data_IF_229824864853
#
_entry.id   IF_229824864853
#
_cell.length_a   1.000
_cell.length_b   1.000
_cell.length_c   1.000
_cell.angle_alpha   90.00
_cell.angle_beta   90.00
_cell.angle_gamma   90.00
#
_symmetry.space_group_name_H-M   'P 1'
#
loop_
_entity.id
_entity.type
_entity.pdbx_description
1 polymer ?
#
# COMPACT_ATOMS: atom_id res chain seq x y z
N UNK A 1 -31.27 3.86 -11.90
CA UNK A 1 -30.32 5.11 -12.32
C UNK A 1 -29.25 5.63 -11.41
N UNK A 2 -28.29 4.96 -11.29
CA UNK A 2 -26.72 5.21 -10.74
C UNK A 2 -26.22 6.91 -10.91
N UNK A 3 -27.43 8.01 -10.63
CA UNK A 3 -26.68 9.32 -11.09
C UNK A 3 -26.01 9.66 -9.42
N UNK A 4 -25.02 10.01 -9.94
CA UNK A 4 -24.53 10.72 -8.43
C UNK A 4 -24.93 12.00 -8.05
N UNK A 5 -25.51 12.66 -8.88
CA UNK A 5 -26.31 13.87 -8.32
C UNK A 5 -27.36 13.71 -8.33
N UNK A 6 -28.31 13.04 -7.87
CA UNK A 6 -29.32 12.35 -6.94
C UNK A 6 -29.54 12.35 -5.39
N UNK A 7 -30.17 12.43 -4.56
CA UNK A 7 -29.79 12.44 -3.78
C UNK A 7 -29.68 10.86 -3.19
N UNK A 8 -30.61 9.53 -3.35
CA UNK A 8 -30.59 8.80 -3.13
C UNK A 8 -30.05 8.25 -4.77
N UNK A 9 -29.56 7.71 -5.12
CA UNK A 9 -28.73 7.67 -6.63
C UNK A 9 -29.46 5.72 -7.07
N UNK A 10 -30.17 5.45 -7.11
CA UNK A 10 -31.05 4.32 -7.21
C UNK A 10 -29.49 3.03 -8.47
N UNK A 11 -29.33 2.19 -7.62
CA UNK A 11 -28.38 1.54 -8.22
C UNK A 11 -29.22 -0.19 -8.66
N UNK A 12 -30.65 -0.33 -8.50
CA UNK A 12 -31.44 -1.19 -8.43
C UNK A 12 -32.46 -1.28 -8.67
N UNK A 13 -33.27 -1.86 -9.26
CA UNK A 13 -35.25 -1.43 -9.93
C UNK A 13 -35.26 -0.29 -10.62
N UNK A 14 -36.25 0.10 -10.65
CA UNK A 14 -36.77 1.56 -11.61
C UNK A 14 -36.99 2.51 -10.59
N UNK A 15 -35.99 3.88 -11.04
CA UNK A 15 -36.13 5.00 -10.45
C UNK A 15 -37.25 5.67 -10.76
N UNK A 16 -37.26 6.74 -9.50
CA UNK A 16 -38.45 7.70 -9.80
C UNK A 16 -39.21 8.21 -11.09
N UNK A 17 -40.02 8.74 -11.67
CA UNK A 17 -40.35 9.41 -12.65
C UNK A 17 -39.73 11.03 -12.54
N UNK A 18 -39.83 11.42 -11.18
CA UNK A 18 -39.08 12.97 -11.54
C UNK A 18 -37.31 12.66 -11.74
N UNK A 19 -36.60 11.20 -10.74
CA UNK A 19 -35.41 11.14 -11.65
C UNK A 19 -34.93 10.89 -12.95
N UNK A 20 -35.99 10.03 -13.34
CA UNK A 20 -36.56 10.72 -15.02
C UNK A 20 -36.11 11.49 -15.79
N UNK A 21 -37.18 12.09 -15.55
CA UNK A 21 -37.28 13.58 -15.84
C UNK A 21 -36.06 14.64 -15.85
N UNK A 22 -35.40 14.66 -14.56
CA UNK A 22 -34.24 15.43 -14.57
C UNK A 22 -32.85 15.11 -14.67
N UNK A 23 -33.31 14.07 -15.44
CA UNK A 23 -31.49 13.26 -15.90
C UNK A 23 -31.24 13.94 -17.06
N UNK A 24 -30.22 14.34 -17.11
CA UNK A 24 -29.65 15.72 -18.27
C UNK A 24 -28.42 15.28 -18.67
N UNK A 25 -27.99 13.50 -18.04
CA UNK A 25 -26.77 13.00 -18.68
C UNK A 25 -26.62 12.45 -19.89
N UNK A 26 -25.82 12.57 -20.66
CA UNK A 26 -25.43 11.77 -21.94
C UNK A 26 -25.81 10.53 -21.93
N UNK A 27 -26.21 9.21 -23.24
CA UNK A 27 -25.52 8.03 -22.67
C UNK A 27 -24.70 7.51 -22.36
N UNK A 28 -23.51 8.40 -22.61
CA UNK A 28 -22.50 8.13 -22.30
C UNK A 28 -21.43 8.27 -20.97
N UNK A 29 -22.03 9.43 -20.23
CA UNK A 29 -21.90 9.64 -18.67
C UNK A 29 -22.95 8.88 -18.17
N UNK A 30 -24.34 8.16 -18.39
CA UNK A 30 -25.00 7.32 -17.93
C UNK A 30 -24.47 6.01 -17.78
N UNK A 31 -23.55 5.40 -19.22
CA UNK A 31 -22.98 4.40 -18.90
C UNK A 31 -21.79 3.91 -18.32
N UNK A 32 -20.67 5.38 -18.03
CA UNK A 32 -19.99 5.66 -17.09
C UNK A 32 -20.06 5.30 -15.75
N UNK A 33 -21.30 6.02 -15.43
CA UNK A 33 -22.01 5.91 -13.78
C UNK A 33 -22.22 4.84 -13.70
N UNK A 34 -23.24 3.99 -14.41
CA UNK A 34 -23.49 2.48 -14.48
C UNK A 34 -21.68 1.73 -14.59
N UNK A 35 -21.06 1.80 -15.17
CA UNK A 35 -19.87 1.33 -15.23
C UNK A 35 -19.28 1.17 -13.69
N UNK A 36 -18.79 2.04 -12.89
CA UNK A 36 -18.49 2.66 -11.86
C UNK A 36 -19.73 2.02 -10.29
N UNK A 37 -21.10 2.20 -10.73
CA UNK A 37 -21.60 1.40 -9.59
C UNK A 37 -21.43 0.45 -9.94
N UNK A 38 -21.40 -0.54 -10.80
CA UNK A 38 -20.99 -2.13 -10.86
C UNK A 38 -19.89 -2.67 -9.98
N UNK A 39 -18.50 -1.75 -10.78
CA UNK A 39 -17.44 -1.93 -9.98
C UNK A 39 -17.62 -1.97 -8.41
N UNK A 40 -17.75 -0.71 -8.16
CA UNK A 40 -18.52 -0.44 -6.36
C UNK A 40 -19.29 -1.58 -5.76
N UNK A 41 -20.23 -1.98 -6.59
CA UNK A 41 -20.98 -2.87 -6.01
C UNK A 41 -20.72 -4.52 -5.86
N UNK A 42 -19.67 -4.70 -6.73
CA UNK A 42 -18.51 -5.76 -6.49
C UNK A 42 -17.70 -5.84 -5.68
N UNK A 43 -16.87 -4.64 -5.50
CA UNK A 43 -15.84 -4.58 -4.81
C UNK A 43 -16.31 -4.29 -3.47
N UNK A 44 -17.32 -4.03 -3.13
CA UNK A 44 -17.94 -3.82 -1.52
C UNK A 44 -18.53 -5.35 -1.12
N UNK A 45 -19.18 -6.16 -2.37
CA UNK A 45 -20.23 -7.42 -2.13
C UNK A 45 -19.15 -8.44 -0.52
N UNK A 46 -17.90 -8.32 -0.76
CA UNK A 46 -16.98 -9.35 0.49
C UNK A 46 -17.40 -10.63 -0.07
N UNK A 47 -18.03 -10.78 -1.21
CA UNK A 47 -17.58 -11.94 -2.08
C UNK A 47 -16.17 -12.49 -2.89
N UNK A 48 -15.60 -11.26 -3.20
CA UNK A 48 -14.18 -11.23 -3.70
C UNK A 48 -12.96 -12.11 -2.52
N UNK A 49 -12.06 -12.36 -4.04
CA UNK A 49 -10.78 -13.28 -2.89
C UNK A 49 -10.08 -12.16 -2.03
N UNK A 50 -9.21 -12.49 -1.28
CA UNK A 50 -7.78 -11.90 -0.60
C UNK A 50 -6.84 -11.76 -1.82
N UNK A 51 -6.11 -10.52 -1.23
CA UNK A 51 -4.94 -10.80 -2.30
C UNK A 51 -3.99 -10.43 -1.06
N UNK A 52 -2.95 -11.30 -0.86
CA UNK A 52 -1.92 -11.61 0.24
C UNK A 52 -2.16 -11.26 1.71
N UNK A 53 -3.60 -12.09 1.93
CA UNK A 53 -4.19 -11.99 3.26
C UNK A 53 -4.82 -10.47 3.52
N UNK A 54 -4.88 -9.66 2.40
CA UNK A 54 -5.92 -8.80 2.17
C UNK A 54 -7.46 -8.62 1.83
N UNK A 55 -8.25 -8.55 1.90
CA UNK A 55 -9.55 -7.90 1.14
C UNK A 55 -8.57 -6.77 -0.20
N UNK A 56 -9.35 -6.75 -1.56
CA UNK A 56 -9.08 -5.50 -2.30
C UNK A 56 -9.26 -4.35 -1.84
N UNK A 57 -7.85 -4.16 -1.07
CA UNK A 57 -7.71 -2.86 -0.44
C UNK A 57 -6.58 -2.10 -0.92
N UNK A 58 -7.20 -0.74 -1.50
CA UNK A 58 -6.19 0.17 -1.99
C UNK A 58 -5.28 1.24 -0.60
N UNK A 59 -3.96 0.91 -0.30
CA UNK A 59 -3.59 1.71 0.31
C UNK A 59 -2.81 2.66 -0.58
N UNK A 60 -2.74 3.69 0.18
CA UNK A 60 -1.97 4.89 0.42
C UNK A 60 -1.47 5.26 1.13
N UNK A 61 0.05 6.03 1.08
CA UNK A 61 1.12 6.57 2.00
C UNK A 61 1.11 8.22 1.08
N UNK A 62 0.83 8.98 2.25
CA UNK A 62 1.17 10.55 2.13
C UNK A 62 1.91 11.20 3.42
N UNK A 63 1.91 12.20 3.52
CA UNK A 63 2.22 13.15 4.63
C UNK A 63 1.13 13.92 5.24
N UNK A 64 0.97 13.89 6.74
CA UNK A 64 0.03 14.56 7.40
C UNK A 64 -0.16 15.72 6.61
N UNK A 65 0.88 16.84 6.81
CA UNK A 65 0.81 18.05 6.25
C UNK A 65 0.36 18.42 4.51
N UNK A 66 0.51 17.31 3.67
CA UNK A 66 -0.40 16.97 2.69
C UNK A 66 -1.65 16.59 2.95
N UNK A 67 -2.18 16.20 3.83
CA UNK A 67 -3.64 15.55 3.79
C UNK A 67 -3.96 16.42 4.69
N UNK A 68 -3.89 17.17 5.57
CA UNK A 68 -4.16 18.31 6.46
C UNK A 68 -4.24 19.69 5.41
N UNK A 69 -3.62 20.01 4.70
CA UNK A 69 -3.45 21.21 3.61
C UNK A 69 -4.58 20.80 2.51
N UNK A 70 -4.77 19.82 2.37
CA UNK A 70 -5.57 18.73 1.14
C UNK A 70 -5.03 19.10 0.08
N UNK A 71 -4.15 19.47 0.10
CA UNK A 71 -2.26 19.43 -0.86
C UNK A 71 -1.21 18.49 -1.37
N UNK A 72 -1.00 18.36 -2.88
CA UNK A 72 -0.20 17.44 -2.77
C UNK A 72 -0.66 16.15 -3.25
N UNK A 73 -0.03 14.91 -3.07
CA UNK A 73 -0.46 13.28 -3.97
C UNK A 73 0.40 12.66 -2.86
N UNK A 74 -1.31 11.45 -3.03
CA UNK A 74 -0.35 9.84 -1.80
C UNK A 74 0.26 8.66 -3.05
N UNK A 75 0.95 8.22 -2.88
CA UNK A 75 1.52 6.86 -3.30
C UNK A 75 0.55 5.71 -3.11
N UNK A 76 0.40 4.78 -4.31
CA UNK A 76 -0.90 3.99 -4.11
C UNK A 76 0.66 2.39 -3.75
N UNK A 77 -0.02 2.08 -2.62
CA UNK A 77 0.66 0.48 -2.97
C UNK A 77 1.17 -0.06 -3.99
N UNK A 78 0.43 0.17 -5.28
CA UNK A 78 1.17 -0.16 -6.55
C UNK A 78 2.02 0.80 -7.46
N UNK A 79 2.51 1.80 -6.54
CA UNK A 79 3.47 2.73 -7.33
C UNK A 79 2.86 4.38 -8.11
N UNK A 80 1.50 3.85 -7.93
CA UNK A 80 0.73 5.05 -8.61
C UNK A 80 0.80 6.59 -8.07
N UNK A 81 0.59 7.74 -8.26
CA UNK A 81 0.29 8.86 -7.89
C UNK A 81 -1.29 9.19 -8.17
N UNK A 82 -1.82 9.52 -6.71
CA UNK A 82 -2.91 9.76 -6.58
C UNK A 82 -3.35 11.12 -6.03
N UNK A 83 -3.74 12.33 -6.89
CA UNK A 83 -3.98 13.67 -6.58
C UNK A 83 -4.68 13.28 -5.20
N UNK A 84 -4.15 14.49 -4.17
CA UNK A 84 -5.30 14.57 -2.68
C UNK A 84 -6.24 14.97 -3.03
N UNK A 85 -7.09 15.31 -4.10
CA UNK A 85 -8.13 15.81 -3.92
C UNK A 85 -9.13 14.14 -4.34
N UNK A 86 -8.60 13.08 -4.78
CA UNK A 86 -9.01 11.76 -5.33
C UNK A 86 -8.89 10.88 -4.25
N UNK A 87 -7.18 11.35 -3.30
CA UNK A 87 -7.58 10.37 -1.99
C UNK A 87 -8.65 10.74 -1.20
N UNK A 88 -8.98 11.38 -0.56
CA UNK A 88 -9.68 12.15 0.16
C UNK A 88 -10.92 11.80 -0.49
N UNK A 89 -11.63 11.53 -1.60
CA UNK A 89 -12.53 11.52 -1.78
C UNK A 89 -13.12 10.06 -2.12
N UNK A 90 -11.44 9.12 -2.43
CA UNK A 90 -11.19 7.63 -1.85
C UNK A 90 -11.81 7.31 -0.55
N UNK A 91 -11.00 8.08 0.80
CA UNK A 91 -11.15 7.75 2.08
C UNK A 91 -12.32 8.26 2.92
N UNK A 92 -13.08 9.27 1.92
CA UNK A 92 -14.73 8.80 2.67
C UNK A 92 -15.33 8.02 2.62
N UNK A 93 -15.17 6.90 1.83
CA UNK A 93 -15.69 5.52 2.02
C UNK A 93 -15.20 4.30 2.22
N UNK A 94 -13.75 4.83 2.85
CA UNK A 94 -12.99 3.68 3.53
C UNK A 94 -13.43 3.23 4.39
N UNK A 95 -12.68 2.21 5.40
CA UNK A 95 -12.20 1.70 6.47
C UNK A 95 -10.78 2.35 6.79
N UNK A 96 -10.97 3.62 7.59
CA UNK A 96 -9.21 4.00 7.98
C UNK A 96 -8.92 3.30 9.07
N UNK A 97 -7.55 3.24 8.48
CA UNK A 97 -6.68 2.16 9.35
C UNK A 97 -5.66 3.57 9.79
N UNK A 98 -5.23 4.08 10.63
CA UNK A 98 -4.14 4.57 11.55
C UNK A 98 -3.08 4.04 11.74
N UNK A 99 -2.27 4.22 11.21
CA UNK A 99 -0.73 3.82 11.32
C UNK A 99 -0.03 4.48 12.30
N UNK A 100 -0.64 3.97 13.43
CA UNK A 100 0.02 5.21 15.32
C UNK A 100 1.66 4.30 15.07
N UNK A 101 2.68 4.86 15.07
CA UNK A 101 4.12 4.27 14.81
C UNK A 101 4.45 4.73 16.83
N UNK A 102 3.90 5.45 17.23
CA UNK A 102 3.76 5.22 18.60
C UNK A 102 2.85 5.85 19.81
N UNK A 103 2.47 4.76 20.17
CA UNK A 103 1.00 4.25 21.00
C UNK A 103 0.02 3.92 20.73
N UNK A 104 -1.04 2.51 20.03
CA UNK A 104 -1.97 1.92 20.08
C UNK A 104 -2.36 1.51 18.99
N UNK A 105 -2.58 -0.08 18.73
CA UNK A 105 -3.51 -0.51 18.72
C UNK A 105 -3.24 -2.26 19.28
N UNK A 106 -4.37 -2.87 19.51
CA UNK A 106 -4.46 -4.61 19.74
C UNK A 106 -4.10 -5.15 18.34
N UNK A 107 -3.36 -4.40 17.18
CA UNK A 107 -2.82 -5.63 16.64
C UNK A 107 -1.55 -5.88 16.51
N UNK A 108 -0.97 -7.43 16.53
CA UNK A 108 0.26 -7.51 17.21
C UNK A 108 1.27 -7.21 15.81
N UNK A 109 1.92 -6.73 16.26
CA UNK A 109 3.09 -6.11 14.72
C UNK A 109 4.35 -7.40 15.35
N UNK A 110 4.53 -7.54 16.45
CA UNK A 110 5.16 -8.48 17.05
C UNK A 110 4.51 -9.53 17.14
N UNK A 111 5.20 -11.13 16.21
CA UNK A 111 4.22 -12.38 16.56
C UNK A 111 5.22 -13.28 17.00
N UNK A 112 6.56 -12.51 16.86
CA UNK A 112 7.65 -13.77 17.26
C UNK A 112 7.50 -15.16 16.27
N UNK A 113 7.54 -16.33 17.04
CA UNK A 113 7.88 -17.12 16.30
C UNK A 113 6.50 -18.01 15.95
N UNK A 114 5.32 -17.35 17.01
CA UNK A 114 3.72 -18.14 16.94
C UNK A 114 3.34 -18.01 15.73
N UNK A 115 3.51 -16.89 14.06
CA UNK A 115 3.00 -17.36 13.21
C UNK A 115 4.52 -17.12 11.98
N UNK A 116 4.43 -17.56 10.91
CA UNK A 116 5.18 -17.81 10.07
C UNK A 116 4.54 -16.03 8.74
N UNK A 117 3.58 -16.32 8.69
CA UNK A 117 3.11 -15.44 7.76
C UNK A 117 3.29 -13.84 8.65
N UNK A 118 3.11 -13.08 7.78
CA UNK A 118 2.87 -11.40 8.72
C UNK A 118 1.17 -11.51 8.76
N UNK A 119 1.03 -10.58 9.31
CA UNK A 119 -0.49 -10.01 9.53
C UNK A 119 -0.81 -8.76 8.96
N UNK A 120 -1.81 -9.12 8.98
CA UNK A 120 -2.67 -7.17 8.06
C UNK A 120 -1.80 -6.45 8.82
N UNK A 121 -1.58 -5.72 10.10
CA UNK A 121 -0.96 -5.00 10.59
C UNK A 121 0.63 -4.36 10.14
N UNK A 122 1.04 -5.90 10.07
CA UNK A 122 2.35 -5.81 9.50
C UNK A 122 2.36 -5.26 8.23
N UNK A 123 1.51 -6.06 7.48
CA UNK A 123 1.37 -5.74 5.76
C UNK A 123 1.54 -4.29 5.51
N UNK A 124 0.53 -3.38 6.38
CA UNK A 124 -0.13 -1.80 6.11
C UNK A 124 1.29 -1.25 6.22
N UNK A 125 1.90 -1.45 7.57
CA UNK A 125 3.22 -0.75 8.01
C UNK A 125 4.33 -0.80 6.93
N UNK A 126 4.13 -1.63 6.45
CA UNK A 126 6.07 -2.19 5.78
C UNK A 126 4.94 -1.53 4.29
N UNK A 127 3.91 -1.43 3.94
CA UNK A 127 3.46 -0.28 2.37
C UNK A 127 3.87 0.97 3.23
N UNK A 128 3.50 1.38 4.06
CA UNK A 128 3.85 2.71 4.76
C UNK A 128 5.52 3.04 4.79
N UNK A 129 5.97 2.22 5.40
CA UNK A 129 7.61 2.03 5.56
C UNK A 129 8.29 1.99 4.83
N UNK A 130 7.92 1.08 3.38
CA UNK A 130 9.16 0.01 2.35
C UNK A 130 8.55 0.86 1.14
N UNK A 131 7.50 1.19 0.77
CA UNK A 131 6.43 1.66 -0.29
C UNK A 131 6.87 0.21 -1.65
N UNK A 132 7.53 -0.26 -1.50
CA UNK A 132 7.89 -1.36 -2.69
C UNK A 132 8.85 -2.17 -2.21
N UNK A 133 9.89 -2.73 -2.51
CA UNK A 133 11.03 -3.63 -2.64
C UNK A 133 12.00 -3.35 -2.12
N UNK A 134 12.28 -3.59 -1.30
CA UNK A 134 13.69 -2.73 -0.42
C UNK A 134 15.10 -2.77 -0.80
N UNK A 135 15.09 -3.46 -2.03
CA UNK A 135 16.69 -3.54 -2.73
C UNK A 135 16.93 -2.28 -3.26
N UNK A 136 18.37 -1.95 -3.29
CA UNK A 136 18.51 -1.20 -4.26
C UNK A 136 18.27 -1.39 -5.73
N UNK A 137 17.58 -0.18 -5.96
CA UNK A 137 17.44 -0.07 -8.27
C UNK A 137 16.24 -1.69 -8.17
N UNK A 138 15.71 -2.09 -7.49
CA UNK A 138 14.26 -2.79 -7.82
C UNK A 138 13.51 -1.42 -7.65
N UNK A 139 12.46 -1.75 -9.24
CA UNK A 139 11.48 -0.83 -9.12
C UNK A 139 10.05 -1.44 -9.04
N UNK A 140 9.65 -3.32 -8.21
CA UNK A 140 8.82 -3.95 -8.19
C UNK A 140 7.85 -2.81 -7.06
N UNK A 141 6.63 -2.77 -7.27
CA UNK A 141 5.79 -1.95 -6.23
C UNK A 141 5.68 -3.04 -5.31
N UNK A 142 5.14 -2.25 -3.96
CA UNK A 142 4.66 -3.51 -3.04
C UNK A 142 3.47 -4.28 -3.05
N UNK A 143 2.57 -3.76 -4.17
CA UNK A 143 1.55 -5.37 -4.31
C UNK A 143 2.51 -6.36 -5.01
N UNK A 144 3.83 -6.02 -5.52
CA UNK A 144 4.82 -7.34 -6.27
C UNK A 144 5.59 -8.03 -4.93
N UNK A 145 5.59 -7.33 -4.14
CA UNK A 145 6.86 -7.92 -3.06
C UNK A 145 5.72 -9.10 -1.83
N UNK A 146 6.90 -9.43 -1.18
CA UNK A 146 6.63 -10.50 -0.07
C UNK A 146 7.18 -9.95 1.14
N UNK A 147 6.64 -10.79 2.29
CA UNK A 147 7.31 -10.37 3.17
C UNK A 147 8.64 -11.48 3.80
N UNK A 148 9.79 -10.21 3.44
CA UNK A 148 11.48 -11.32 3.51
C UNK A 148 11.43 -11.43 5.03
N UNK A 149 11.84 -11.63 6.11
CA UNK A 149 12.55 -11.87 7.34
C UNK A 149 14.16 -11.42 7.36
N UNK A 150 14.33 -10.56 7.49
CA UNK A 150 15.23 -10.27 7.50
C UNK A 150 16.94 -11.05 7.98
N UNK A 151 16.53 -11.50 8.53
CA UNK A 151 17.83 -13.30 9.71
C UNK A 151 17.31 -14.01 9.27
N UNK A 152 16.29 -14.07 7.65
CA UNK A 152 15.93 -15.99 7.50
C UNK A 152 15.21 -16.99 8.56
N UNK A 153 13.61 -16.74 8.59
CA UNK A 153 12.97 -17.35 9.18
C UNK A 153 13.40 -18.91 9.33
N UNK A 154 13.38 -20.14 8.98
CA UNK A 154 13.79 -21.35 8.45
C UNK A 154 15.36 -21.37 9.21
N UNK A 155 16.16 -20.42 8.47
CA UNK A 155 17.59 -20.67 8.76
C UNK A 155 18.35 -19.98 10.27
N UNK A 156 18.04 -18.85 10.36
CA UNK A 156 18.56 -18.58 11.91
C UNK A 156 17.54 -17.58 12.58
N UNK A 157 16.11 -18.52 12.76
CA UNK A 157 15.85 -18.49 13.44
C UNK A 157 14.56 -17.42 13.82
N UNK A 158 14.72 -16.26 12.86
CA UNK A 158 14.38 -15.23 12.47
C UNK A 158 12.69 -14.91 12.78
N UNK A 159 12.21 -13.67 13.52
CA UNK A 159 10.78 -13.91 13.98
C UNK A 159 10.35 -12.68 13.21
N UNK A 160 8.75 -13.31 12.86
CA UNK A 160 7.85 -12.23 12.63
C UNK A 160 7.58 -10.90 13.21
N UNK A 161 8.98 -10.40 13.57
CA UNK A 161 8.38 -9.00 14.34
C UNK A 161 8.69 -7.59 13.41
N UNK A 162 8.00 -6.85 13.47
CA UNK A 162 8.01 -5.71 12.46
C UNK A 162 8.86 -4.65 11.73
N UNK A 163 9.93 -4.75 12.61
CA UNK A 163 11.24 -4.50 12.71
C UNK A 163 12.35 -5.88 11.83
N UNK A 164 12.22 -6.86 11.96
CA UNK A 164 12.85 -7.93 11.18
C UNK A 164 12.28 -8.61 10.26
N UNK A 165 11.08 -7.62 9.88
CA UNK A 165 10.60 -7.90 8.35
C UNK A 165 10.64 -7.14 7.37
N UNK A 166 10.60 -6.94 6.33
CA UNK A 166 10.63 -5.71 5.15
C UNK A 166 10.16 -6.78 3.43
N UNK A 167 9.65 -5.53 2.95
CA UNK A 167 9.54 -6.01 1.31
C UNK A 167 10.42 -6.06 0.57
N UNK A 168 10.32 -7.45 -0.11
CA UNK A 168 11.45 -7.78 -1.14
C UNK A 168 10.46 -8.84 -2.60
N UNK A 169 10.22 -8.08 -3.65
CA UNK A 169 10.10 -9.10 -4.65
C UNK A 169 10.45 -10.83 -4.76
N UNK A 170 10.01 -11.34 -5.32
CA UNK A 170 9.87 -12.63 -5.52
C UNK A 170 11.18 -13.28 -5.60
N UNK A 171 11.94 -12.22 -6.62
CA UNK A 171 13.49 -12.89 -7.01
C UNK A 171 14.50 -12.02 -6.37
N UNK A 172 13.76 -11.02 -5.19
CA UNK A 172 15.05 -10.10 -4.41
C UNK A 172 14.94 -10.63 -3.07
N UNK A 173 13.79 -11.40 -2.62
CA UNK A 173 13.44 -12.16 -1.64
C UNK A 173 14.56 -13.67 -1.60
N UNK A 174 14.68 -14.47 -2.95
CA UNK A 174 15.00 -15.41 -3.08
C UNK A 174 16.89 -15.23 -3.09
N UNK A 175 16.84 -14.04 -3.42
CA UNK A 175 18.53 -13.27 -3.70
C UNK A 175 19.00 -13.38 -1.92
N UNK A 176 18.20 -12.83 -1.60
CA UNK A 176 18.79 -12.75 0.15
C UNK A 176 18.93 -13.62 0.85
N UNK A 177 18.71 -14.54 0.73
CA UNK A 177 18.97 -15.83 1.06
C UNK A 177 20.52 -16.48 0.77
N UNK A 178 21.22 -15.67 -0.84
CA UNK A 178 22.19 -16.50 -1.07
C UNK A 178 23.65 -15.27 -0.60
N UNK A 179 23.71 -15.02 0.27
CA UNK A 179 24.81 -14.37 1.17
C UNK A 179 24.58 -12.75 0.92
N UNK A 180 23.47 -12.18 0.48
CA UNK A 180 23.01 -10.92 0.87
C UNK A 180 22.92 -10.64 2.56
N UNK A 181 22.80 -9.77 3.40
CA UNK A 181 22.87 -9.54 4.31
C UNK A 181 21.79 -7.97 4.59
N UNK A 182 20.71 -8.59 4.77
CA UNK A 182 19.41 -7.36 4.74
C UNK A 182 19.15 -6.87 6.08
N UNK A 183 19.47 -5.57 6.47
CA UNK A 183 19.06 -4.98 7.68
C UNK A 183 18.07 -3.67 7.94
N UNK A 184 17.29 -3.67 9.36
CA UNK A 184 16.67 -2.54 9.22
C UNK A 184 17.34 -1.44 9.95
N UNK A 185 17.44 -0.20 9.45
CA UNK A 185 18.37 0.84 10.18
C UNK A 185 17.61 2.37 10.39
N UNK A 186 17.88 3.58 11.06
CA UNK A 186 17.44 4.38 10.86
C UNK A 186 17.39 5.41 9.41
N UNK A 187 18.63 4.68 8.94
CA UNK A 187 18.05 5.16 7.78
C UNK A 187 17.10 4.80 6.59
N UNK A 188 16.98 3.93 7.15
CA UNK A 188 16.24 2.58 5.90
C UNK A 188 16.56 1.16 6.25
N UNK A 189 15.68 0.21 5.03
CA UNK A 189 16.32 -0.69 4.98
C UNK A 189 17.78 -1.26 4.06
N UNK A 190 18.62 -1.29 4.43
CA UNK A 190 20.15 -1.45 4.18
C UNK A 190 20.42 -3.25 3.16
N UNK A 191 20.69 -3.17 2.36
CA UNK A 191 21.05 -4.56 1.49
C UNK A 191 22.60 -4.36 1.48
N UNK A 192 23.09 -5.50 2.27
CA UNK A 192 24.59 -5.57 1.89
C UNK A 192 25.03 -6.47 0.90
N UNK A 193 25.73 -6.54 0.15
CA UNK A 193 26.11 -7.78 -0.30
C UNK A 193 27.24 -8.67 -0.49
N UNK A 194 27.81 -10.19 -0.64
CA UNK A 194 28.40 -10.58 -0.25
C UNK A 194 29.44 -10.08 -1.05
N UNK A 195 30.80 -10.13 -0.16
CA UNK A 195 31.60 -9.27 -0.55
C UNK A 195 32.02 -9.89 -2.18
N UNK A 196 32.50 -10.17 -3.00
CA UNK A 196 32.23 -10.56 -4.43
C UNK A 196 31.46 -9.70 -5.23
N UNK A 197 30.34 -9.78 -4.61
CA UNK A 197 29.69 -8.58 -5.25
C UNK A 197 29.50 -7.17 -4.85
N UNK A 198 30.44 -7.02 -3.96
CA UNK A 198 30.32 -5.44 -3.54
C UNK A 198 31.43 -4.74 -4.25
N UNK A 199 30.89 -3.89 -4.88
CA UNK A 199 31.35 -2.76 -5.69
C UNK A 199 31.46 -1.13 -5.22
N UNK A 200 30.93 -1.01 -4.10
CA UNK A 200 30.23 0.47 -3.53
C UNK A 200 29.42 0.82 -3.88
N UNK A 201 28.34 -0.07 -4.36
CA UNK A 201 26.64 0.31 -5.02
C UNK A 201 26.00 0.65 -3.93
N UNK A 202 25.52 1.79 -4.01
CA UNK A 202 24.23 1.82 -2.83
C UNK A 202 23.57 1.02 -2.45
N UNK A 203 23.35 0.89 -0.54
CA UNK A 203 22.57 0.35 0.14
C UNK A 203 20.98 0.31 0.39
N UNK A 204 20.54 1.87 0.19
CA UNK A 204 19.23 2.11 0.52
C UNK A 204 18.49 1.47 -1.53
N UNK A 205 17.06 1.88 -1.39
CA UNK A 205 16.38 1.52 -2.78
C UNK A 205 15.64 3.26 -2.51
N UNK A 206 16.35 4.09 -2.96
CA UNK A 206 15.83 5.39 -3.36
C UNK A 206 14.09 5.84 -4.18
N UNK A 207 13.99 4.66 -5.29
CA UNK A 207 12.91 4.54 -5.94
C UNK A 207 11.96 4.41 -5.26
N UNK A 208 11.67 3.85 -4.24
CA UNK A 208 10.46 4.10 -3.59
C UNK A 208 10.49 5.18 -2.44
N UNK A 209 11.54 5.83 -2.21
CA UNK A 209 11.66 7.20 -1.29
C UNK A 209 12.48 7.88 -1.62
N UNK A 210 12.15 8.65 -3.28
CA UNK A 210 12.37 9.95 -3.80
C UNK A 210 13.13 11.45 -2.92
N UNK A 211 12.65 11.23 -1.90
CA UNK A 211 12.08 12.57 -0.79
C UNK A 211 13.45 12.33 -0.08
N UNK A 212 14.46 11.00 0.02
CA UNK A 212 15.57 10.92 0.77
C UNK A 212 16.88 11.52 -0.27
N UNK A 213 16.39 11.93 -1.47
CA UNK A 213 17.42 12.21 -2.33
C UNK A 213 17.35 14.36 -2.69
N UNK A 214 16.02 14.83 -1.79
CA UNK A 214 15.82 16.06 -1.80
C UNK A 214 16.16 16.47 -0.41
N UNK A 215 16.67 15.90 0.90
CA UNK A 215 16.75 16.42 2.04
C UNK A 215 18.22 16.92 1.68
N UNK A 216 18.04 18.82 1.85
CA UNK A 216 19.29 19.29 1.90
C UNK A 216 20.40 19.04 3.73
N UNK A 217 21.51 19.65 3.84
CA UNK A 217 21.73 18.56 4.82
C UNK A 217 21.17 19.15 6.09
N UNK A 218 20.72 20.12 6.02
CA UNK A 218 20.09 20.94 6.83
C UNK A 218 18.64 20.98 7.74
N UNK A 219 17.53 20.41 7.23
CA UNK A 219 16.28 19.35 8.02
C UNK A 219 15.20 19.16 6.90
#
# INVERSE_FOLDING_TARGET
MCNPADHEPRTSGTPSQEQIDNDTRTVGQRNHDALIAVGRSVLSSGELGQHNGLPVTVIVTTTLQDLESARGSGVTGGGSLLPMADLIRMASHAHHYLAVFDKHTNEALYLGRTKRLASVGQRIVLHARDRGCTKPGCTVPGYGTQVHHTNGWAKNNGQTNIDEVVFACGGDNRLAEQGWTVTVGPEGVQWIPPPPLDVGQARLNYLHHPERLLVTPDG
#
